data_IF_860523834557
#
_entry.id   IF_860523834557
#
_cell.length_a   1.000
_cell.length_b   1.000
_cell.length_c   1.000
_cell.angle_alpha   90.00
_cell.angle_beta   90.00
_cell.angle_gamma   90.00
#
_symmetry.space_group_name_H-M   'P 1'
#
loop_
_entity.id
_entity.type
_entity.pdbx_description
1 polymer ?
#
# COMPACT_ATOMS: atom_id res chain seq x y z
N UNK A 1 -2.04 -10.22 17.06
CA UNK A 1 -2.28 -11.50 15.94
C UNK A 1 -3.08 -12.29 16.07
N UNK A 2 -3.94 -13.07 15.08
CA UNK A 2 -4.90 -13.92 15.36
C UNK A 2 -4.46 -15.10 14.00
N UNK A 3 -4.81 -16.53 14.38
CA UNK A 3 -4.86 -17.58 14.10
C UNK A 3 -5.05 -17.39 11.97
N UNK A 4 -4.45 -18.06 11.00
CA UNK A 4 -5.10 -17.53 9.52
C UNK A 4 -6.27 -18.65 9.60
N UNK A 5 -6.50 -19.55 10.45
CA UNK A 5 -7.16 -20.70 10.44
C UNK A 5 -8.81 -20.05 10.63
N UNK A 6 -8.23 -19.34 11.96
CA UNK A 6 -9.72 -19.11 12.45
C UNK A 6 -10.61 -17.76 11.30
N UNK A 7 -9.56 -16.58 10.82
CA UNK A 7 -9.85 -15.51 10.10
C UNK A 7 -10.29 -16.10 8.68
N UNK A 8 -10.00 -17.19 8.31
CA UNK A 8 -10.66 -17.84 7.04
C UNK A 8 -12.02 -18.49 7.29
N UNK A 9 -12.32 -18.51 8.63
CA UNK A 9 -14.04 -19.12 8.66
C UNK A 9 -14.60 -17.85 8.25
N UNK A 10 -14.53 -16.69 8.25
CA UNK A 10 -15.46 -15.28 7.76
C UNK A 10 -14.66 -13.99 7.91
N UNK A 11 -13.67 -14.66 6.70
CA UNK A 11 -12.07 -13.58 6.58
C UNK A 11 -13.60 -11.67 6.17
N UNK A 12 -14.75 -11.76 5.82
CA UNK A 12 -15.49 -10.74 5.34
C UNK A 12 -17.27 -11.27 5.70
N UNK A 13 -18.04 -10.09 6.35
CA UNK A 13 -19.38 -11.15 6.80
C UNK A 13 -20.19 -11.50 5.35
N UNK A 14 -19.86 -11.18 4.16
CA UNK A 14 -20.13 -11.73 2.84
C UNK A 14 -19.45 -13.10 2.45
N UNK A 15 -18.03 -13.78 3.47
CA UNK A 15 -17.70 -14.66 2.89
C UNK A 15 -17.78 -15.93 4.01
N UNK A 16 -17.98 -17.21 3.46
CA UNK A 16 -18.20 -18.37 4.64
C UNK A 16 -16.50 -18.97 4.20
N UNK A 17 -16.14 -20.49 5.04
CA UNK A 17 -15.22 -20.98 4.28
C UNK A 17 -16.54 -22.41 3.58
N UNK A 18 -17.27 -22.11 3.55
CA UNK A 18 -18.82 -22.92 2.82
C UNK A 18 -18.51 -22.98 0.97
N UNK A 19 -18.15 -21.62 1.03
CA UNK A 19 -17.57 -20.86 -0.32
C UNK A 19 -16.40 -21.21 -0.86
N UNK A 20 -15.19 -21.67 0.11
CA UNK A 20 -13.76 -21.97 -0.03
C UNK A 20 -13.50 -23.54 -0.76
N UNK A 21 -12.79 -23.29 -1.38
CA UNK A 21 -12.24 -25.11 -2.86
C UNK A 21 -10.83 -25.04 -2.26
N UNK A 22 -10.49 -24.61 -1.59
CA UNK A 22 -8.57 -24.97 -1.44
C UNK A 22 -8.38 -25.31 0.02
N UNK A 23 -7.15 -25.87 -0.14
CA UNK A 23 -6.35 -26.34 1.16
C UNK A 23 -6.34 -25.57 2.23
N UNK A 24 -6.86 -25.54 2.95
CA UNK A 24 -6.55 -25.14 4.88
C UNK A 24 -5.11 -24.96 5.34
N UNK A 25 -4.85 -23.63 5.42
CA UNK A 25 -3.47 -23.88 5.49
C UNK A 25 -3.10 -23.97 7.20
N UNK A 26 -2.24 -24.69 7.63
CA UNK A 26 -1.72 -25.35 8.79
C UNK A 26 -1.89 -24.40 9.93
N UNK A 27 -2.56 -24.83 11.15
CA UNK A 27 -2.49 -24.19 12.46
C UNK A 27 -2.05 -23.28 12.49
N UNK A 28 -0.40 -23.50 12.49
CA UNK A 28 0.65 -22.55 12.75
C UNK A 28 0.93 -21.24 12.36
N UNK A 29 0.49 -20.78 11.58
CA UNK A 29 -0.17 -19.29 10.81
C UNK A 29 -0.59 -18.49 11.37
N UNK A 30 0.07 -17.35 11.82
CA UNK A 30 -0.68 -16.34 12.81
C UNK A 30 -0.53 -15.10 11.47
N UNK A 31 -1.51 -14.01 11.35
CA UNK A 31 -1.59 -12.87 9.92
C UNK A 31 -0.95 -12.23 10.97
N UNK A 32 -0.16 -11.29 10.56
CA UNK A 32 0.37 -9.49 10.37
C UNK A 32 -0.81 -8.82 10.00
N UNK A 33 -0.37 -8.62 8.80
CA UNK A 33 -1.81 -8.00 7.78
C UNK A 33 -2.39 -8.77 6.94
N UNK A 34 -3.27 -8.01 6.64
CA UNK A 34 -3.80 -8.82 5.57
C UNK A 34 -4.61 -6.99 4.06
N UNK A 35 -4.19 -7.82 2.73
CA UNK A 35 -4.52 -6.89 1.64
C UNK A 35 -5.27 -7.66 0.73
N UNK A 36 -6.02 -6.78 -0.01
CA UNK A 36 -6.71 -6.92 -1.14
C UNK A 36 -6.21 -6.05 -2.65
N UNK A 37 -7.28 -6.60 -3.74
CA UNK A 37 -7.30 -5.97 -5.01
C UNK A 37 -7.62 -4.20 -4.74
N UNK A 38 -8.28 -4.15 -3.76
CA UNK A 38 -9.22 -2.64 -3.38
C UNK A 38 -8.44 -1.98 -1.95
N UNK A 39 -7.37 -2.55 -1.81
CA UNK A 39 -6.58 -2.02 -0.52
C UNK A 39 -5.95 -0.40 -0.89
N UNK A 40 -6.40 0.54 -0.29
CA UNK A 40 -5.35 1.77 -0.35
C UNK A 40 -3.93 1.59 -0.20
N UNK A 41 -3.45 2.67 -0.42
CA UNK A 41 -1.85 2.82 -0.51
C UNK A 41 -0.85 2.76 0.77
N UNK A 42 -1.98 3.26 1.76
CA UNK A 42 -1.33 3.15 2.97
C UNK A 42 -1.27 1.93 3.34
N UNK A 43 -2.16 0.66 3.32
CA UNK A 43 -2.17 -0.71 3.57
C UNK A 43 -1.12 -1.20 2.76
N UNK A 44 -0.99 -0.68 1.51
CA UNK A 44 -0.19 -1.41 0.71
C UNK A 44 1.26 -1.28 1.03
N UNK A 45 1.12 0.00 1.26
CA UNK A 45 2.56 0.49 2.23
C UNK A 45 2.81 -0.28 3.25
N UNK A 46 2.74 -0.38 4.34
CA UNK A 46 2.27 -1.14 5.57
C UNK A 46 2.59 -3.05 5.31
N UNK A 47 2.17 -3.63 3.79
CA UNK A 47 2.13 -4.62 3.35
C UNK A 47 3.83 -4.92 2.77
N UNK A 48 4.31 -3.71 2.75
CA UNK A 48 5.73 -3.82 1.55
C UNK A 48 6.43 -4.07 2.82
N UNK A 49 6.32 -2.47 3.70
CA UNK A 49 7.33 -2.58 4.69
C UNK A 49 7.33 -4.00 5.83
N UNK A 50 6.20 -3.75 6.01
CA UNK A 50 6.24 -5.42 6.68
C UNK A 50 6.85 -6.75 5.92
N UNK A 51 6.51 -6.89 4.87
CA UNK A 51 7.43 -7.98 4.05
C UNK A 51 8.37 -8.00 4.07
N UNK A 52 9.44 -6.68 4.06
CA UNK A 52 10.32 -6.37 3.85
C UNK A 52 11.49 -6.28 5.49
N UNK A 53 10.92 -6.13 6.26
CA UNK A 53 10.80 -5.73 7.73
C UNK A 53 10.71 -7.33 8.09
N UNK A 54 10.37 -8.28 7.79
CA UNK A 54 10.76 -9.97 7.79
C UNK A 54 11.15 -11.21 6.86
N UNK A 55 11.94 -9.94 6.14
CA UNK A 55 12.95 -10.74 5.35
C UNK A 55 12.04 -11.51 4.30
N UNK A 56 11.10 -11.19 3.68
CA UNK A 56 10.61 -11.66 2.73
C UNK A 56 9.89 -13.33 3.04
N UNK A 57 9.59 -13.58 1.68
CA UNK A 57 8.80 -15.35 2.03
C UNK A 57 10.10 -15.84 2.58
N UNK A 58 9.33 -17.03 2.76
CA UNK A 58 11.11 -17.97 3.70
C UNK A 58 9.81 -18.98 4.21
N UNK A 59 10.86 -20.11 5.06
CA UNK A 59 10.08 -21.28 6.02
C UNK A 59 8.90 -21.15 7.18
N UNK A 60 9.26 -19.50 7.69
CA UNK A 60 8.59 -18.62 8.57
C UNK A 60 7.71 -17.82 8.12
N UNK A 61 7.54 -17.05 7.28
CA UNK A 61 6.57 -15.87 6.43
C UNK A 61 6.00 -16.32 4.97
N UNK A 62 4.88 -16.51 5.04
CA UNK A 62 4.12 -16.94 4.02
C UNK A 62 3.07 -16.21 3.70
N UNK A 63 2.69 -15.50 2.20
CA UNK A 63 1.76 -15.09 1.98
C UNK A 63 0.34 -15.95 1.49
N UNK A 64 -0.47 -16.42 1.91
CA UNK A 64 -1.60 -17.25 1.79
C UNK A 64 -2.72 -16.10 1.15
N UNK A 65 -2.88 -16.03 -0.60
CA UNK A 65 -3.87 -15.58 -1.53
C UNK A 65 -4.87 -16.67 -1.39
N UNK A 66 -6.51 -15.72 -1.42
CA UNK A 66 -7.59 -16.44 -1.42
C UNK A 66 -8.50 -15.36 -2.45
N UNK A 67 -9.34 -16.32 -3.44
CA UNK A 67 -10.77 -15.89 -3.74
C UNK A 67 -11.43 -14.94 -2.95
N UNK A 68 -11.98 -14.24 -3.51
CA UNK A 68 -13.07 -12.93 -2.82
C UNK A 68 -13.79 -11.89 -3.83
N UNK A 69 -15.31 -12.81 -3.78
CA UNK A 69 -16.29 -12.05 -4.87
C UNK A 69 -16.06 -10.66 -5.00
N UNK A 70 -16.33 -10.32 -4.35
CA UNK A 70 -16.34 -8.57 -4.18
C UNK A 70 -15.09 -7.77 -4.77
N UNK A 71 -14.17 -8.43 -4.09
CA UNK A 71 -12.65 -7.43 -4.63
C UNK A 71 -11.80 -8.88 -5.58
N UNK A 72 -12.03 -9.35 -5.73
CA UNK A 72 -11.77 -10.72 -6.86
C UNK A 72 -10.84 -11.58 -5.62
N UNK A 73 -9.76 -11.48 -5.25
CA UNK A 73 -9.11 -12.03 -4.09
C UNK A 73 -8.75 -10.84 -2.95
N UNK A 74 -8.44 -11.78 -1.88
CA UNK A 74 -7.52 -11.31 -0.56
C UNK A 74 -6.32 -11.80 -0.27
N UNK A 75 -5.69 -11.48 0.73
CA UNK A 75 -4.02 -11.93 0.61
C UNK A 75 -3.58 -11.85 2.14
N UNK A 76 -3.17 -12.60 2.86
CA UNK A 76 -2.76 -12.79 4.30
C UNK A 76 -1.16 -12.91 4.43
N UNK A 77 -0.70 -12.35 5.16
CA UNK A 77 1.17 -12.21 5.34
C UNK A 77 1.21 -12.99 6.69
N UNK A 78 1.41 -14.28 6.71
CA UNK A 78 1.83 -14.66 8.16
C UNK A 78 3.34 -15.08 8.35
N UNK A 79 3.21 -15.19 9.68
CA UNK A 79 4.12 -15.73 10.37
C UNK A 79 4.26 -16.92 10.81
N UNK A 80 4.85 -18.05 10.83
CA UNK A 80 4.77 -19.42 11.87
C UNK A 80 4.93 -18.63 13.20
N UNK A 81 4.40 -19.61 14.28
CA UNK A 81 4.04 -19.06 15.75
C UNK A 81 5.63 -19.78 15.54
N UNK A 82 6.40 -18.80 17.16
CA UNK A 82 7.32 -19.01 17.94
C UNK A 82 8.71 -19.50 16.87
N UNK A 83 8.70 -18.78 15.56
CA UNK A 83 9.84 -18.78 14.55
C UNK A 83 10.32 -17.62 14.94
N UNK A 84 11.88 -17.30 13.77
CA UNK A 84 12.45 -16.04 14.19
C UNK A 84 12.01 -14.61 13.66
N UNK A 85 11.16 -15.03 12.95
CA UNK A 85 10.33 -13.66 12.62
C UNK A 85 8.85 -13.33 13.45
N UNK A 86 8.79 -14.41 14.64
CA UNK A 86 7.32 -14.10 15.21
C UNK A 86 7.83 -12.93 16.58
N UNK A 87 8.98 -12.19 16.67
CA UNK A 87 8.74 -10.95 17.54
C UNK A 87 9.00 -9.95 16.82
N UNK A 88 9.48 -10.33 15.68
CA UNK A 88 9.21 -8.89 14.73
C UNK A 88 8.03 -8.43 13.99
N UNK A 89 7.16 -9.75 14.14
CA UNK A 89 5.60 -9.53 13.54
C UNK A 89 4.97 -9.14 14.53
N UNK A 90 4.91 -9.40 15.78
CA UNK A 90 4.55 -8.64 16.79
C UNK A 90 4.79 -6.87 17.33
N UNK A 91 6.20 -7.02 16.76
CA UNK A 91 6.48 -5.00 17.07
C UNK A 91 5.94 -4.52 15.92
N UNK A 92 5.72 -5.02 14.64
CA UNK A 92 4.96 -4.80 13.75
C UNK A 92 3.72 -4.55 14.11
N UNK A 93 2.73 -5.53 14.49
CA UNK A 93 1.78 -5.39 15.17
C UNK A 93 1.03 -4.42 15.97
N UNK A 94 2.07 -4.12 17.08
CA UNK A 94 1.68 -3.54 18.06
C UNK A 94 2.33 -1.98 17.61
N UNK A 95 3.32 -1.87 16.86
CA UNK A 95 3.57 -0.34 16.54
C UNK A 95 2.09 0.30 15.80
N UNK A 96 1.48 -1.02 14.61
CA UNK A 96 0.10 -0.45 13.82
C UNK A 96 -1.06 -0.06 15.06
N UNK A 97 -0.62 -0.61 16.48
CA UNK A 97 -2.13 -0.33 17.46
C UNK A 97 -1.91 0.84 17.92
N UNK A 98 -0.58 1.68 17.92
CA UNK A 98 -0.81 2.72 18.67
C UNK A 98 -0.60 3.30 17.15
N UNK A 99 0.03 3.81 15.99
CA UNK A 99 -0.09 4.22 15.39
C UNK A 99 -0.17 3.68 13.50
N UNK A 100 -1.15 3.81 12.83
CA UNK A 100 -1.57 3.34 11.44
C UNK A 100 -0.13 3.31 10.65
N UNK A 101 0.48 3.84 10.67
CA UNK A 101 1.81 3.94 9.55
C UNK A 101 3.03 3.11 10.11
N UNK A 102 3.18 2.53 9.40
CA UNK A 102 4.90 1.73 9.49
C UNK A 102 5.93 2.32 9.01
N UNK A 103 6.10 3.02 8.29
CA UNK A 103 6.87 4.19 7.72
C UNK A 103 6.50 4.76 7.01
N UNK A 104 6.79 6.40 7.58
CA UNK A 104 6.01 7.78 7.19
C UNK A 104 7.02 7.64 5.32
N UNK A 105 8.15 7.66 5.26
CA UNK A 105 8.48 8.02 3.89
C UNK A 105 8.54 7.10 3.06
N UNK A 106 8.23 5.92 3.54
CA UNK A 106 8.00 5.13 2.04
C UNK A 106 6.80 5.61 2.15
N UNK A 107 5.98 5.38 2.65
CA UNK A 107 4.20 6.13 2.37
C UNK A 107 3.96 7.31 1.68
N UNK A 108 5.12 8.22 1.95
CA UNK A 108 5.06 9.38 1.30
C UNK A 108 5.56 9.19 0.27
N UNK A 109 6.71 8.61 0.06
CA UNK A 109 6.89 8.02 -1.72
C UNK A 109 6.11 7.30 -2.56
N UNK A 110 5.33 6.43 -1.72
CA UNK A 110 4.22 5.90 -2.73
C UNK A 110 2.96 6.90 -3.05
N UNK A 111 2.68 7.73 -2.10
CA UNK A 111 1.84 8.94 -2.26
C UNK A 111 1.90 9.89 -3.79
N UNK A 112 3.53 10.22 -3.59
CA UNK A 112 4.09 10.51 -4.83
C UNK A 112 3.66 10.00 -5.62
N UNK A 113 4.43 9.13 -5.76
CA UNK A 113 4.39 7.92 -6.88
C UNK A 113 3.27 7.98 -7.49
N UNK A 114 1.86 7.61 -7.08
CA UNK A 114 0.62 7.01 -7.02
C UNK A 114 0.20 9.35 -7.46
N UNK A 115 0.42 10.16 -7.01
CA UNK A 115 -0.10 11.17 -8.00
C UNK A 115 0.65 11.56 -9.17
N UNK A 116 1.93 11.00 -9.55
CA UNK A 116 2.14 11.35 -10.29
C UNK A 116 1.66 10.08 -12.20
N UNK A 117 1.32 9.25 -11.53
CA UNK A 117 0.63 8.15 -11.96
C UNK A 117 -0.60 8.86 -12.14
N UNK A 118 -1.05 8.90 -11.74
CA UNK A 118 -3.07 9.67 -11.36
C UNK A 118 -2.60 10.79 -12.64
N UNK A 119 -1.75 11.67 -12.82
CA UNK A 119 -0.99 13.11 -13.45
C UNK A 119 -1.01 12.47 -14.88
N UNK A 120 -0.16 11.81 -15.37
CA UNK A 120 0.24 11.33 -16.23
C UNK A 120 -0.91 10.94 -17.01
N UNK A 121 -1.50 9.60 -16.16
CA UNK A 121 -2.04 8.37 -16.83
C UNK A 121 -3.49 8.58 -17.05
N UNK A 122 -4.11 9.60 -16.39
CA UNK A 122 -5.65 10.18 -16.90
C UNK A 122 -5.19 11.49 -17.17
N UNK A 123 -4.57 12.53 -17.31
CA UNK A 123 -4.85 13.90 -18.24
C UNK A 123 -3.74 13.46 -19.00
N UNK A 124 -4.48 14.26 -20.30
CA UNK A 124 -3.89 14.38 -21.64
C UNK A 124 -2.57 15.99 -21.15
N UNK A 125 -1.93 16.31 -21.90
CA UNK A 125 -1.27 17.14 -21.99
C UNK A 125 -1.78 18.44 -21.70
N UNK A 126 -2.92 18.30 -22.83
CA UNK A 126 -4.03 19.86 -22.41
C UNK A 126 -4.69 19.89 -21.58
N UNK A 127 -5.13 18.77 -21.04
CA UNK A 127 -5.67 18.76 -20.04
C UNK A 127 -4.91 19.26 -18.38
N UNK A 128 -3.72 18.91 -18.54
CA UNK A 128 -3.02 19.28 -17.33
C UNK A 128 -2.25 20.28 -17.76
N UNK A 129 -2.45 21.40 -18.83
CA UNK A 129 -1.86 22.79 -19.04
C UNK A 129 -2.99 23.41 -18.61
N UNK A 130 -4.44 23.29 -18.88
CA UNK A 130 -5.52 24.10 -18.47
C UNK A 130 -5.49 23.87 -16.92
N UNK A 131 -5.68 22.60 -16.14
CA UNK A 131 -5.35 22.72 -15.17
C UNK A 131 -4.38 23.73 -14.43
N UNK A 132 -2.81 23.59 -14.70
CA UNK A 132 -1.85 24.23 -14.04
C UNK A 132 -2.33 25.39 -14.03
N UNK A 133 -3.13 26.47 -15.58
CA UNK A 133 -3.23 27.71 -15.39
C UNK A 133 -4.65 28.19 -14.57
N UNK A 134 -5.58 27.19 -13.96
CA UNK A 134 -6.63 27.65 -13.57
C UNK A 134 -6.00 27.72 -11.78
N UNK A 135 -5.49 26.61 -11.71
CA UNK A 135 -5.20 26.35 -10.19
C UNK A 135 -3.63 26.68 -9.81
N UNK A 136 -3.12 27.44 -10.77
CA UNK A 136 -1.27 27.11 -10.05
C UNK A 136 -0.66 28.36 -11.05
N UNK A 137 -1.60 29.53 -11.40
CA UNK A 137 -0.96 30.39 -12.28
C UNK A 137 0.92 30.98 -11.86
N UNK A 138 2.11 30.22 -12.60
CA UNK A 138 3.07 30.33 -12.16
C UNK A 138 3.82 30.55 -11.56
N UNK A 139 3.59 30.62 -9.88
CA UNK A 139 3.46 31.38 -8.84
C UNK A 139 4.57 30.07 -8.10
N UNK A 140 4.72 28.47 -8.38
CA UNK A 140 4.83 27.35 -7.91
C UNK A 140 5.44 26.69 -8.82
N UNK A 141 6.62 27.31 -9.42
CA UNK A 141 7.04 26.91 -10.29
C UNK A 141 9.01 27.75 -10.15
N UNK A 142 10.05 26.74 -9.87
CA UNK A 142 11.32 27.55 -9.94
C UNK A 142 11.19 27.66 -11.36
N UNK A 143 10.90 27.11 -12.21
CA UNK A 143 11.53 27.95 -13.88
C UNK A 143 10.72 27.10 -14.30
N UNK A 144 10.63 27.13 -16.25
CA UNK A 144 10.00 27.08 -17.56
C UNK A 144 10.30 25.30 -17.64
N UNK A 145 11.35 24.58 -16.71
CA UNK A 145 12.14 23.05 -16.41
C UNK A 145 11.06 22.83 -15.87
N UNK A 146 10.34 22.84 -14.18
CA UNK A 146 9.82 22.46 -13.76
C UNK A 146 8.16 22.36 -14.20
N UNK A 147 7.86 23.68 -15.08
CA UNK A 147 6.34 23.37 -15.82
C UNK A 147 6.22 23.08 -16.86
N UNK A 148 7.46 22.14 -17.66
CA UNK A 148 7.16 21.16 -18.79
C UNK A 148 7.84 20.00 -18.50
N UNK A 149 8.06 19.32 -16.45
CA UNK A 149 7.99 18.59 -16.12
C UNK A 149 6.35 18.29 -15.69
N UNK A 150 6.03 19.05 -15.23
CA UNK A 150 4.74 18.91 -14.34
C UNK A 150 3.34 18.31 -16.16
N UNK A 151 3.48 18.79 -17.41
CA UNK A 151 2.96 19.28 -18.60
C UNK A 151 3.35 17.68 -18.80
N UNK A 152 4.43 17.36 -18.66
CA UNK A 152 4.92 15.83 -19.22
C UNK A 152 4.83 14.78 -18.04
N UNK A 153 4.18 14.93 -17.16
CA UNK A 153 3.50 14.51 -16.14
C UNK A 153 4.26 13.66 -14.84
N UNK A 154 4.59 14.52 -14.27
CA UNK A 154 4.92 15.12 -12.62
C UNK A 154 4.07 15.75 -12.33
N UNK A 155 3.35 15.30 -11.13
CA UNK A 155 2.20 15.96 -10.39
C UNK A 155 2.60 17.31 -10.21
N UNK A 156 1.88 18.31 -9.93
CA UNK A 156 2.42 19.42 -9.34
C UNK A 156 2.59 19.66 -7.99
N UNK A 157 3.38 20.27 -7.13
CA UNK A 157 3.19 20.65 -5.56
C UNK A 157 2.28 22.07 -5.64
N UNK A 158 0.77 21.05 -5.61
CA UNK A 158 -0.19 22.37 -5.23
C UNK A 158 -0.45 22.99 -3.69
N UNK A 159 0.37 22.82 -2.79
CA UNK A 159 0.29 23.27 -1.43
C UNK A 159 1.67 24.36 -1.42
N UNK A 160 1.22 24.83 -0.37
CA UNK A 160 2.06 26.21 0.27
C UNK A 160 3.43 26.12 0.98
N UNK A 161 3.54 24.45 1.07
CA UNK A 161 4.27 24.04 2.73
C UNK A 161 6.00 23.71 1.91
N UNK A 162 6.25 23.86 0.54
CA UNK A 162 7.64 23.73 0.28
C UNK A 162 7.79 22.18 -0.18
N UNK A 163 7.69 21.63 -0.61
CA UNK A 163 7.58 20.90 -1.85
C UNK A 163 8.83 20.77 -2.52
N UNK A 164 10.30 21.23 -2.00
CA UNK A 164 11.40 21.19 -2.93
C UNK A 164 11.65 20.44 -3.88
N UNK A 165 11.27 20.43 -5.17
CA UNK A 165 11.98 19.84 -6.51
C UNK A 165 11.11 18.95 -6.93
N UNK A 166 10.43 18.48 -7.86
CA UNK A 166 10.53 18.27 -9.26
C UNK A 166 12.06 18.00 -9.16
N UNK A 167 13.10 17.25 -8.35
CA UNK A 167 14.23 16.77 -8.25
C UNK A 167 14.77 16.16 -9.45
N UNK A 168 15.18 17.43 -11.12
CA UNK A 168 16.25 17.16 -11.98
C UNK A 168 17.21 16.91 -11.19
#
# INVERSE_FOLDING_TARGET
MQKLSDLIKNPSGLDSLDNYAGEIPEDKWHVVLTQSRDSEILTQSNWAVALEELGGESEHVEIHRFGHWACGWWEALCVAKDSEAWETAKEIHDSLSDYPVLNEEHFSEMEAEEADRIWRDYFDPKERVEHLRSEGGTENFNGFADLMQCVRGAFAPFTNNGYYGIIG
#
